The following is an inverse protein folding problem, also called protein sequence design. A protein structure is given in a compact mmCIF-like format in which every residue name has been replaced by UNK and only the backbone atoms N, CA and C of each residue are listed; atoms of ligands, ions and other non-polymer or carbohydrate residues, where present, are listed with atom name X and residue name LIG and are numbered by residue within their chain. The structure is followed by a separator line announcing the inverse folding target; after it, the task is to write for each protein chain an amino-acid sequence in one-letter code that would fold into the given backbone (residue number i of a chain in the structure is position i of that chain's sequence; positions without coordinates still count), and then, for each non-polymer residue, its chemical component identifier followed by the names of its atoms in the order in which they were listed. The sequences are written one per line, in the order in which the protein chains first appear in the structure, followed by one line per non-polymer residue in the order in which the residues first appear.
data_IF_354079591751
#
_entry.id   IF_354079591751
#
_cell.length_a   1.000
_cell.length_b   1.000
_cell.length_c   1.000
_cell.angle_alpha   90.00
_cell.angle_beta   90.00
_cell.angle_gamma   90.00
#
_symmetry.space_group_name_H-M   'P 1'
#
loop_
_entity.id
_entity.type
_entity.pdbx_description
1 polymer ?
#
# COMPACT_ATOMS: atom_id res chain seq x y z
N UNK A 1 -19.75 49.58 -39.27
CA UNK A 1 -19.67 48.74 -38.25
C UNK A 1 -17.87 48.94 -37.82
N UNK A 2 -17.56 49.93 -36.75
CA UNK A 2 -16.55 49.77 -36.05
C UNK A 2 -16.65 49.96 -34.61
N UNK A 3 -17.17 48.91 -33.91
CA UNK A 3 -17.46 49.42 -32.37
C UNK A 3 -17.48 48.01 -31.98
N UNK A 4 -16.59 47.60 -31.14
CA UNK A 4 -16.56 46.28 -30.92
C UNK A 4 -14.82 46.10 -29.34
N UNK A 5 -14.30 46.45 -29.99
CA UNK A 5 -12.34 46.35 -28.99
C UNK A 5 -12.46 47.52 -28.27
N UNK A 6 -13.11 48.56 -28.21
CA UNK A 6 -13.21 49.79 -27.04
C UNK A 6 -13.90 49.52 -25.82
N UNK A 7 -15.03 49.27 -26.68
CA UNK A 7 -16.39 48.41 -25.47
C UNK A 7 -16.18 47.15 -24.77
N UNK A 8 -15.85 46.48 -25.14
CA UNK A 8 -14.88 45.57 -24.29
C UNK A 8 -13.41 45.45 -23.33
N UNK A 9 -12.72 46.44 -23.66
CA UNK A 9 -11.99 47.17 -22.70
C UNK A 9 -12.39 47.86 -21.64
N UNK A 10 -13.59 48.52 -21.69
CA UNK A 10 -14.37 48.84 -20.89
C UNK A 10 -14.83 47.94 -19.72
N UNK A 11 -15.77 46.80 -20.25
CA UNK A 11 -16.24 45.74 -19.61
C UNK A 11 -15.26 44.91 -18.53
N UNK A 12 -14.62 44.43 -19.33
CA UNK A 12 -13.16 44.20 -18.28
C UNK A 12 -12.31 44.65 -17.59
N UNK A 13 -12.08 46.18 -17.49
CA UNK A 13 -11.84 47.04 -16.47
C UNK A 13 -13.07 47.32 -15.57
N UNK A 14 -14.41 47.43 -15.61
CA UNK A 14 -15.48 47.48 -14.75
C UNK A 14 -15.61 45.31 -14.03
N UNK A 15 -15.43 45.16 -14.90
CA UNK A 15 -14.98 43.14 -13.87
C UNK A 15 -14.38 43.03 -13.20
N UNK A 16 -12.99 43.68 -14.00
CA UNK A 16 -11.14 43.81 -12.42
C UNK A 16 -11.78 44.71 -11.02
N UNK A 17 -12.51 46.06 -12.00
CA UNK A 17 -13.08 46.81 -10.55
C UNK A 17 -13.88 45.58 -9.15
N UNK A 18 -15.20 44.94 -10.44
CA UNK A 18 -15.86 44.33 -9.35
C UNK A 18 -15.06 42.85 -8.43
N UNK A 19 -14.32 42.10 -9.40
CA UNK A 19 -13.37 41.28 -8.51
C UNK A 19 -12.47 42.24 -7.73
N UNK A 20 -11.66 42.84 -7.30
CA UNK A 20 -10.77 43.96 -6.21
C UNK A 20 -12.16 44.26 -5.35
N UNK A 21 -13.18 44.91 -5.18
CA UNK A 21 -13.76 44.99 -4.25
C UNK A 21 -14.62 43.37 -3.52
N UNK A 22 -14.63 42.27 -4.40
CA UNK A 22 -14.80 41.33 -3.76
C UNK A 22 -13.56 40.82 -2.98
N UNK A 23 -12.63 40.71 -3.34
CA UNK A 23 -11.70 40.40 -3.05
C UNK A 23 -10.87 41.37 -1.34
N UNK A 24 -11.43 42.45 -0.99
CA UNK A 24 -11.37 43.51 -0.25
C UNK A 24 -12.61 43.05 0.68
N UNK A 25 -13.68 42.88 0.21
CA UNK A 25 -14.65 42.59 1.09
C UNK A 25 -14.46 40.99 2.06
N UNK A 26 -13.87 40.00 1.13
CA UNK A 26 -13.51 38.65 1.00
C UNK A 26 -12.12 38.97 2.62
N UNK A 27 -11.43 40.05 2.14
CA UNK A 27 -10.41 40.10 3.45
C UNK A 27 -10.89 40.78 4.35
N UNK A 28 -11.68 41.62 4.16
CA UNK A 28 -12.09 42.10 5.32
C UNK A 28 -12.96 41.54 6.09
N UNK A 29 -13.49 40.13 5.87
CA UNK A 29 -14.59 39.41 6.36
C UNK A 29 -13.72 38.37 7.38
N UNK A 30 -12.70 38.09 6.34
CA UNK A 30 -11.53 37.23 6.84
C UNK A 30 -11.16 37.87 8.14
N UNK A 31 -10.66 39.08 8.19
CA UNK A 31 -10.17 39.48 9.38
C UNK A 31 -11.11 39.74 10.47
N UNK A 32 -12.23 40.37 10.41
CA UNK A 32 -13.39 40.10 11.10
C UNK A 32 -13.33 39.13 12.05
N UNK A 33 -13.47 37.74 11.20
CA UNK A 33 -13.43 36.49 11.43
C UNK A 33 -12.10 35.91 13.04
N UNK A 34 -10.98 36.57 12.12
CA UNK A 34 -9.93 36.26 13.00
C UNK A 34 -9.90 37.41 14.20
N UNK A 35 -10.59 38.08 13.99
CA UNK A 35 -10.69 39.50 15.58
C UNK A 35 -11.64 38.95 16.55
N UNK A 36 -12.83 38.21 15.97
CA UNK A 36 -13.66 37.76 16.81
C UNK A 36 -13.45 36.39 17.60
N UNK A 37 -12.45 35.43 17.01
CA UNK A 37 -11.74 34.50 17.49
C UNK A 37 -10.65 34.38 18.21
N UNK A 38 -10.52 35.59 18.26
CA UNK A 38 -9.20 35.93 19.09
C UNK A 38 -9.70 37.24 20.10
N UNK A 39 -10.93 37.61 20.71
CA UNK A 39 -11.43 37.79 21.12
C UNK A 39 -12.26 37.29 22.05
N UNK A 40 -13.20 36.18 21.33
CA UNK A 40 -13.42 34.94 22.36
C UNK A 40 -12.47 34.54 23.55
N UNK A 41 -13.10 34.58 24.45
CA UNK A 41 -11.81 33.86 25.52
C UNK A 41 -11.91 32.47 25.47
N UNK A 42 -10.15 32.07 25.08
CA UNK A 42 -10.33 30.66 24.46
C UNK A 42 -10.69 29.69 25.83
N UNK A 43 -11.59 28.78 25.56
CA UNK A 43 -11.69 27.50 26.69
C UNK A 43 -10.34 26.66 26.97
N UNK A 44 -9.59 26.89 26.09
CA UNK A 44 -8.26 25.85 25.79
C UNK A 44 -7.05 26.59 27.19
N UNK A 45 -7.76 27.50 27.88
CA UNK A 45 -6.71 28.04 29.25
C UNK A 45 -6.79 26.95 30.26
N UNK A 46 -7.66 26.32 30.52
CA UNK A 46 -7.76 25.03 31.65
C UNK A 46 -7.46 23.54 31.23
N UNK A 47 -7.35 23.39 29.40
CA UNK A 47 -7.48 21.73 29.05
C UNK A 47 -5.82 22.30 28.92
N UNK A 48 -5.04 20.66 29.87
CA UNK A 48 -3.72 20.45 30.40
C UNK A 48 -3.30 20.13 28.76
N UNK A 49 -2.00 20.56 28.40
CA UNK A 49 -1.42 20.02 26.93
C UNK A 49 -1.43 18.83 26.54
N UNK A 50 -1.08 17.99 27.55
CA UNK A 50 -0.90 16.26 27.49
C UNK A 50 -1.61 15.83 27.49
N UNK A 51 -3.52 16.12 27.43
CA UNK A 51 -4.40 15.21 27.15
C UNK A 51 -4.69 15.01 25.59
N UNK A 52 -4.45 15.97 25.20
CA UNK A 52 -4.38 15.47 23.29
C UNK A 52 -4.22 14.45 22.57
N UNK A 53 -3.04 13.77 23.00
CA UNK A 53 -2.42 12.68 22.78
C UNK A 53 -3.12 11.48 23.40
N UNK A 54 -3.08 11.30 24.42
CA UNK A 54 -4.34 10.14 24.68
C UNK A 54 -5.51 10.09 24.80
N UNK A 55 -6.33 11.35 24.97
CA UNK A 55 -7.58 11.32 23.77
C UNK A 55 -7.72 11.36 22.71
N UNK A 56 -6.91 11.87 21.95
CA UNK A 56 -6.94 11.67 20.09
C UNK A 56 -6.32 10.25 20.18
N UNK A 57 -5.90 8.96 20.56
CA UNK A 57 -5.92 7.78 20.89
C UNK A 57 -7.01 7.12 21.35
N UNK A 58 -7.58 7.67 23.18
CA UNK A 58 -9.01 7.47 23.24
C UNK A 58 -10.13 7.47 22.19
N UNK A 59 -10.29 8.39 21.59
CA UNK A 59 -11.34 8.85 21.20
C UNK A 59 -11.08 7.81 19.66
N UNK A 60 -10.14 7.73 19.43
CA UNK A 60 -9.62 6.96 18.09
C UNK A 60 -9.99 5.51 18.32
N UNK A 61 -9.94 4.81 19.69
CA UNK A 61 -9.84 3.46 19.77
C UNK A 61 -10.92 3.28 20.44
N UNK A 62 -12.19 3.76 20.56
CA UNK A 62 -13.53 4.09 21.25
C UNK A 62 -14.19 2.59 20.02
N UNK A 63 -14.45 1.12 20.66
CA UNK A 63 -14.83 0.38 19.97
C UNK A 63 -14.46 -1.24 20.01
N UNK A 64 -14.76 -2.11 19.24
CA UNK A 64 -13.79 -3.43 19.15
C UNK A 64 -12.94 -3.20 18.08
N UNK A 65 -11.50 -2.67 19.08
CA UNK A 65 -10.74 -2.66 17.43
C UNK A 65 -9.57 -3.52 17.75
N UNK A 66 -9.22 -4.38 16.49
CA UNK A 66 -8.09 -4.98 16.82
C UNK A 66 -6.42 -4.76 17.42
N UNK A 67 -5.82 -5.38 17.57
CA UNK A 67 -4.19 -5.60 18.95
C UNK A 67 -3.39 -4.61 17.69
N UNK A 68 -3.66 -4.98 16.39
CA UNK A 68 -2.77 -4.69 15.39
C UNK A 68 -2.99 -3.12 14.95
N UNK A 69 -4.27 -2.76 15.00
CA UNK A 69 -4.99 -1.09 14.95
C UNK A 69 -4.37 -0.25 15.85
N UNK A 70 -4.48 -1.00 17.06
CA UNK A 70 -4.44 0.00 18.13
C UNK A 70 -2.55 0.00 18.08
N UNK A 71 -1.86 -0.53 17.69
CA UNK A 71 -0.55 -0.56 17.57
C UNK A 71 -0.19 0.21 16.26
N UNK A 72 -0.39 0.31 15.63
CA UNK A 72 -0.29 0.93 14.33
C UNK A 72 -1.06 2.53 14.72
N UNK A 73 -2.23 2.66 15.11
CA UNK A 73 -2.66 4.29 15.81
C UNK A 73 -1.78 5.10 16.28
N UNK A 74 -1.36 4.13 17.75
CA UNK A 74 -0.60 4.96 18.68
C UNK A 74 0.94 5.31 18.27
N UNK A 75 1.08 4.35 17.26
CA UNK A 75 2.82 4.35 16.40
C UNK A 75 2.82 6.14 15.41
N UNK A 76 1.33 5.79 14.75
CA UNK A 76 1.18 6.88 13.86
C UNK A 76 1.27 8.01 14.87
N UNK A 77 0.03 8.52 15.83
CA UNK A 77 0.20 9.77 16.71
C UNK A 77 1.76 9.99 17.47
N UNK A 78 2.16 8.95 17.63
CA UNK A 78 3.82 9.19 17.83
C UNK A 78 4.43 9.59 17.14
N UNK A 79 5.00 9.10 16.31
CA UNK A 79 5.70 9.56 14.81
C UNK A 79 5.43 10.91 14.52
N UNK A 80 4.07 11.61 14.08
CA UNK A 80 3.37 12.68 14.06
C UNK A 80 4.15 13.61 14.92
N UNK A 81 4.11 13.05 16.06
CA UNK A 81 4.44 14.37 17.47
C UNK A 81 6.07 14.39 17.63
N UNK A 82 6.59 13.16 16.96
CA UNK A 82 8.47 13.71 16.49
C UNK A 82 8.16 13.98 15.08
N UNK A 83 7.45 14.43 14.74
CA UNK A 83 7.61 15.14 13.19
C UNK A 83 7.20 16.63 13.55
N UNK A 84 6.45 17.19 14.40
CA UNK A 84 6.73 18.26 14.85
C UNK A 84 7.42 18.89 15.72
N UNK A 85 8.06 17.88 16.77
CA UNK A 85 9.20 18.00 17.65
C UNK A 85 10.47 18.33 16.67
N UNK A 86 10.43 17.69 15.84
CA UNK A 86 11.52 17.93 14.45
C UNK A 86 11.83 19.36 14.22
N UNK A 87 10.15 20.14 12.99
CA UNK A 87 9.87 21.27 12.98
C UNK A 87 10.19 22.22 13.99
N UNK A 88 9.51 21.98 15.03
CA UNK A 88 9.74 23.24 16.41
C UNK A 88 11.20 23.36 16.60
N UNK A 89 11.97 22.51 16.67
CA UNK A 89 13.58 22.52 17.17
C UNK A 89 14.48 23.53 15.66
N UNK A 90 14.09 22.88 14.76
CA UNK A 90 14.53 23.39 13.12
C UNK A 90 14.40 24.67 13.21
N UNK A 91 13.24 25.51 13.80
CA UNK A 91 12.43 26.65 13.90
C UNK A 91 13.69 27.40 15.40
N UNK A 92 13.39 26.81 16.11
CA UNK A 92 14.43 27.12 16.86
C UNK A 92 16.15 27.30 17.11
N UNK A 93 16.49 26.42 16.23
CA UNK A 93 18.02 26.67 16.10
C UNK A 93 18.26 27.95 14.86
N UNK A 94 17.37 27.80 13.71
CA UNK A 94 17.43 29.58 12.70
C UNK A 94 16.70 30.82 13.22
N UNK A 95 15.98 30.50 14.39
CA UNK A 95 15.61 32.05 15.32
C UNK A 95 17.41 32.38 15.96
N UNK A 96 18.46 31.35 16.64
CA UNK A 96 19.28 31.51 17.18
C UNK A 96 20.43 31.53 16.27
N UNK A 97 20.72 31.16 15.19
CA UNK A 97 21.10 31.90 14.11
C UNK A 97 21.44 32.83 13.54
N UNK A 98 19.89 33.34 13.58
CA UNK A 98 19.67 35.32 13.17
C UNK A 98 19.92 35.51 14.18
N UNK A 99 19.97 35.54 15.52
CA UNK A 99 20.27 36.13 17.04
C UNK A 99 21.59 36.29 16.72
N UNK A 100 22.80 35.19 16.58
CA UNK A 100 24.17 35.03 16.31
C UNK A 100 24.87 36.44 15.17
N UNK A 101 24.12 36.20 14.33
CA UNK A 101 24.34 37.04 13.13
C UNK A 101 24.23 38.62 13.15
N UNK A 102 23.08 38.71 14.17
CA UNK A 102 22.61 40.70 14.52
C UNK A 102 24.20 40.74 15.45
N UNK A 103 24.24 39.69 16.32
CA UNK A 103 25.69 40.40 16.95
C UNK A 103 27.32 40.45 16.71
N UNK A 104 27.39 40.39 15.39
CA UNK A 104 28.70 40.13 15.12
C UNK A 104 28.75 41.68 13.97
N UNK A 105 27.82 42.47 14.07
CA UNK A 105 27.85 43.85 13.16
C UNK A 105 28.01 45.55 13.81
N UNK A 106 28.41 44.76 15.17
CA UNK A 106 29.02 46.64 16.00
C UNK A 106 30.19 45.88 16.82
N UNK A 107 31.32 46.25 16.20
CA UNK A 107 32.78 46.12 16.70
C UNK A 107 33.72 46.89 15.53
N UNK A 108 33.70 47.67 15.27
CA UNK A 108 34.98 48.55 14.89
C UNK A 108 35.78 49.33 15.60
N UNK A 109 36.72 48.54 16.17
CA UNK A 109 37.87 49.27 16.88
C UNK A 109 38.72 49.44 16.01
N UNK A 110 39.34 50.81 16.24
CA UNK A 110 40.42 51.56 15.21
C UNK A 110 41.22 51.86 16.37
N UNK A 111 42.60 50.39 16.64
CA UNK A 111 43.69 50.87 16.54
C UNK A 111 44.98 49.54 15.47
N UNK A 112 45.05 50.44 14.79
CA UNK A 112 46.18 49.31 14.35
C UNK A 112 47.42 50.43 13.60
N UNK A 113 48.03 51.06 14.12
CA UNK A 113 48.96 52.03 14.11
C UNK A 113 50.42 51.96 14.31
N UNK A 114 51.34 51.60 14.20
CA UNK A 114 52.66 51.56 14.15
C UNK A 114 53.12 49.77 14.00
N UNK A 115 53.89 49.21 13.36
CA UNK A 115 54.69 48.65 12.83
C UNK A 115 55.92 48.83 11.67
N UNK A 116 57.09 48.68 11.46
CA UNK A 116 57.37 49.43 9.87
C UNK A 116 57.82 47.44 9.13
N UNK A 117 58.30 47.94 8.48
CA UNK A 117 59.11 46.97 7.64
C UNK A 117 58.49 45.92 6.44
N UNK A 118 59.21 45.65 5.04
CA UNK A 118 59.91 45.74 4.40
C UNK A 118 59.98 45.11 3.46
N UNK A 119 60.05 45.89 1.82
CA UNK A 119 60.66 44.92 0.47
C UNK A 119 59.64 43.38 0.20
N UNK A 120 59.94 43.67 -1.50
CA UNK A 120 59.49 42.25 -2.21
C UNK A 120 58.50 42.28 -3.20
N UNK A 121 58.80 42.77 -3.84
CA UNK A 121 58.17 42.59 -5.84
C UNK A 121 59.16 42.67 -6.39
N UNK A 122 59.03 41.32 -7.56
CA UNK A 122 58.69 41.46 -8.60
C UNK A 122 58.00 40.10 -9.22
N UNK A 123 57.32 40.58 -10.50
CA UNK A 123 57.19 39.54 -11.46
C UNK A 123 56.85 38.27 -11.54
N UNK A 124 56.00 37.70 -12.47
CA UNK A 124 55.09 37.62 -13.37
C UNK A 124 54.73 36.27 -13.73
N UNK A 125 53.06 36.09 -14.87
CA UNK A 125 52.86 37.41 -16.04
C UNK A 125 51.54 36.88 -15.96
N UNK A 126 51.06 37.33 -17.58
CA UNK A 126 49.53 37.43 -17.83
C UNK A 126 49.01 35.96 -18.29
N UNK A 127 48.29 35.40 -19.30
CA UNK A 127 47.14 35.92 -19.67
C UNK A 127 45.49 34.71 -19.21
N UNK A 128 44.61 35.37 -19.30
CA UNK A 128 42.95 35.19 -19.38
C UNK A 128 42.89 33.99 -21.14
N UNK A 129 41.45 33.68 -21.39
CA UNK A 129 40.42 33.38 -20.53
C UNK A 129 39.58 32.11 -21.32
N UNK A 130 38.84 31.36 -20.54
CA UNK A 130 37.50 30.52 -21.26
C UNK A 130 38.07 29.14 -21.81
N UNK A 131 37.27 28.19 -20.56
CA UNK A 131 36.97 26.92 -21.56
C UNK A 131 35.67 26.40 -20.06
N UNK A 132 34.73 27.16 -20.18
CA UNK A 132 33.45 26.62 -19.30
C UNK A 132 33.18 25.37 -19.45
N UNK A 133 33.04 23.86 -19.36
CA UNK A 133 32.51 22.87 -19.23
C UNK A 133 33.10 22.03 -18.52
N UNK A 134 33.11 21.15 -17.49
CA UNK A 134 33.00 20.37 -16.56
C UNK A 134 32.73 19.99 -15.04
N UNK A 135 32.15 19.11 -14.08
CA UNK A 135 32.59 19.05 -12.57
C UNK A 135 32.29 20.32 -11.52
N UNK A 136 31.32 21.10 -11.59
CA UNK A 136 30.99 21.65 -10.14
C UNK A 136 30.84 20.17 -9.32
N UNK A 137 32.44 20.14 -8.86
CA UNK A 137 32.52 18.83 -7.98
C UNK A 137 31.52 19.55 -6.34
N UNK A 138 30.72 18.83 -6.38
CA UNK A 138 29.89 19.60 -4.85
C UNK A 138 31.15 19.70 -3.83
N UNK A 139 31.55 20.15 -3.16
CA UNK A 139 32.57 19.91 -1.82
C UNK A 139 32.60 18.82 -0.99
N UNK A 140 33.60 17.93 -1.11
CA UNK A 140 33.41 16.59 -0.62
C UNK A 140 33.06 17.10 0.96
N UNK A 141 32.42 16.57 1.54
CA UNK A 141 31.73 16.39 2.86
C UNK A 141 33.11 15.64 3.61
N UNK A 142 34.07 16.73 4.31
CA UNK A 142 34.58 16.18 5.39
C UNK A 142 34.49 14.41 5.76
N UNK A 143 34.75 13.59 4.65
CA UNK A 143 35.23 12.09 4.79
C UNK A 143 35.73 11.46 6.28
N UNK A 144 34.59 11.20 7.29
CA UNK A 144 35.57 10.42 8.60
C UNK A 144 36.01 9.06 7.86
N UNK A 145 36.90 8.42 8.34
CA UNK A 145 37.58 7.22 7.57
C UNK A 145 36.44 6.15 7.61
N UNK A 146 36.38 5.56 6.35
CA UNK A 146 35.44 4.66 5.43
C UNK A 146 35.14 3.40 6.19
N UNK A 147 36.35 2.84 7.22
CA UNK A 147 36.54 1.74 8.06
C UNK A 147 36.05 2.07 9.11
N UNK A 148 35.42 3.18 9.90
CA UNK A 148 35.36 3.40 11.33
C UNK A 148 33.70 3.37 11.29
N UNK A 149 32.90 2.24 11.64
CA UNK A 149 31.33 2.04 11.59
C UNK A 149 31.09 3.30 12.27
N UNK A 150 30.21 3.32 11.44
CA UNK A 150 28.77 4.61 11.26
C UNK A 150 27.63 3.90 11.74
N UNK A 151 27.38 2.41 12.21
CA UNK A 151 26.21 1.56 12.24
C UNK A 151 25.13 2.65 13.41
N UNK A 152 26.11 3.35 14.36
CA UNK A 152 25.37 4.47 15.71
C UNK A 152 25.18 5.43 16.20
N UNK A 153 25.13 6.20 14.50
CA UNK A 153 25.01 7.67 13.83
C UNK A 153 23.69 7.20 13.44
N UNK A 154 22.91 8.12 13.90
CA UNK A 154 21.72 8.46 12.98
C UNK A 154 21.58 9.17 11.84
N UNK A 155 21.76 7.94 10.40
CA UNK A 155 22.23 8.36 9.32
C UNK A 155 21.03 8.55 8.26
N UNK A 156 20.62 9.42 7.77
CA UNK A 156 19.20 9.62 6.53
C UNK A 156 19.58 9.11 5.54
N UNK A 157 21.06 9.01 5.09
CA UNK A 157 21.11 7.87 3.73
C UNK A 157 20.78 6.67 3.57
N UNK A 158 21.57 6.29 5.26
CA UNK A 158 20.93 5.00 5.44
C UNK A 158 19.55 4.14 5.95
N UNK A 159 19.39 5.08 6.23
CA UNK A 159 17.25 4.94 6.77
C UNK A 159 16.55 5.29 5.69
N UNK A 160 17.18 6.14 4.80
CA UNK A 160 16.31 6.36 3.25
C UNK A 160 16.59 5.15 2.19
N UNK A 161 18.19 4.27 2.36
CA UNK A 161 18.27 3.18 1.71
C UNK A 161 17.54 2.00 2.49
N UNK A 162 17.47 1.92 3.34
CA UNK A 162 16.95 0.69 4.41
C UNK A 162 15.44 0.88 4.39
N UNK A 163 14.62 1.84 4.11
CA UNK A 163 13.56 1.94 3.53
C UNK A 163 12.83 1.68 2.34
N UNK A 164 13.94 2.50 1.14
CA UNK A 164 14.07 1.50 0.00
C UNK A 164 14.41 0.19 -0.48
N UNK A 165 15.05 -0.33 0.10
CA UNK A 165 15.41 -1.67 0.33
C UNK A 165 14.23 -2.46 0.99
N UNK A 166 13.01 -2.13 1.95
CA UNK A 166 12.24 -2.57 2.65
C UNK A 166 11.08 -2.29 1.38
N UNK A 167 11.00 -1.16 0.80
CA UNK A 167 10.00 -1.02 -0.30
C UNK A 167 9.88 -2.21 -1.48
N UNK A 168 10.93 -2.27 -1.89
CA UNK A 168 11.36 -3.66 -3.33
C UNK A 168 11.13 -4.25 -2.94
N UNK A 169 11.27 -5.04 -1.33
CA UNK A 169 11.24 -6.53 -0.82
C UNK A 169 9.52 -6.42 -0.48
N UNK A 170 8.80 -5.36 -0.30
CA UNK A 170 7.12 -5.23 -0.57
C UNK A 170 6.85 -5.24 -1.82
N UNK A 171 7.45 -4.68 -2.55
CA UNK A 171 7.00 -4.67 -4.58
C UNK A 171 7.28 -5.95 -4.77
N UNK A 172 8.51 -6.21 -4.64
CA UNK A 172 8.68 -7.92 -5.02
C UNK A 172 7.75 -8.69 -4.45
N UNK A 173 7.55 -9.16 -3.19
CA UNK A 173 6.54 -9.94 -2.22
C UNK A 173 4.93 -10.01 -2.89
N UNK A 174 4.58 -8.50 -3.27
CA UNK A 174 3.82 -8.15 -3.96
C UNK A 174 3.60 -9.14 -5.31
N UNK A 175 4.69 -8.79 -6.39
CA UNK A 175 4.56 -9.58 -7.89
C UNK A 175 4.98 -10.70 -7.48
N UNK A 176 5.70 -11.58 -6.65
CA UNK A 176 5.57 -13.06 -6.80
C UNK A 176 4.58 -13.27 -6.07
N UNK A 177 3.33 -12.57 -5.26
CA UNK A 177 2.50 -13.13 -5.36
C UNK A 177 1.39 -13.20 -6.15
N UNK A 178 0.84 -11.95 -6.98
CA UNK A 178 0.57 -11.69 -8.32
C UNK A 178 1.01 -12.79 -9.90
N UNK A 179 2.25 -13.24 -9.81
CA UNK A 179 2.80 -14.26 -10.39
C UNK A 179 1.91 -15.49 -10.38
N UNK A 180 2.02 -16.07 -8.85
CA UNK A 180 1.48 -16.86 -8.19
C UNK A 180 0.34 -17.14 -8.58
N UNK A 181 -0.30 -16.04 -8.27
CA UNK A 181 -1.85 -16.07 -8.82
C UNK A 181 -2.12 -15.70 -10.41
N UNK A 182 -1.38 -15.46 -10.92
CA UNK A 182 -1.80 -15.67 -12.63
C UNK A 182 -1.27 -16.67 -13.23
N UNK A 183 -1.11 -17.74 -12.64
CA UNK A 183 -0.63 -19.08 -13.31
C UNK A 183 -1.79 -19.50 -13.50
N UNK A 184 -1.54 -20.77 -14.52
CA UNK A 184 -3.16 -20.99 -15.17
C UNK A 184 -3.14 -22.35 -14.32
N UNK A 185 -4.04 -22.79 -14.12
CA UNK A 185 -4.68 -24.25 -13.89
C UNK A 185 -5.62 -24.62 -14.62
N UNK A 186 -5.31 -25.70 -15.38
CA UNK A 186 -6.97 -26.62 -15.61
C UNK A 186 -7.45 -27.21 -14.50
N UNK A 187 -8.81 -27.16 -14.67
CA UNK A 187 -9.40 -27.49 -13.52
C UNK A 187 -11.04 -28.39 -14.06
N UNK A 188 -10.47 -29.87 -13.70
CA UNK A 188 -11.52 -31.21 -13.86
C UNK A 188 -12.77 -30.83 -13.21
N UNK A 189 -13.38 -30.67 -13.81
CA UNK A 189 -15.20 -30.73 -12.95
C UNK A 189 -15.93 -31.85 -13.83
N UNK A 190 -17.29 -32.34 -12.95
CA UNK A 190 -18.07 -32.91 -13.44
C UNK A 190 -19.71 -32.18 -12.97
N UNK A 191 -19.87 -31.39 -13.96
CA UNK A 191 -21.70 -31.29 -13.83
C UNK A 191 -22.68 -32.53 -13.76
N UNK A 192 -23.60 -32.32 -12.84
CA UNK A 192 -24.66 -33.19 -12.18
C UNK A 192 -25.50 -33.06 -12.34
N UNK A 193 -26.59 -32.95 -13.41
CA UNK A 193 -27.83 -33.14 -13.60
C UNK A 193 -28.91 -34.35 -13.33
N UNK A 194 -28.25 -35.26 -13.31
CA UNK A 194 -28.57 -36.64 -13.13
C UNK A 194 -27.80 -37.74 -14.64
N UNK A 195 -26.66 -36.83 -15.16
CA UNK A 195 -25.94 -38.25 -16.58
C UNK A 195 -24.58 -36.87 -15.86
N UNK A 196 -23.40 -37.85 -15.33
CA UNK A 196 -21.89 -37.13 -14.95
C UNK A 196 -20.86 -36.52 -16.11
N UNK A 197 -21.55 -35.22 -16.00
CA UNK A 197 -21.04 -34.63 -17.60
C UNK A 197 -19.61 -33.91 -16.80
N UNK A 198 -18.20 -34.84 -17.10
CA UNK A 198 -16.84 -34.39 -17.30
C UNK A 198 -16.69 -33.65 -18.26
N UNK A 199 -15.90 -32.60 -18.06
CA UNK A 199 -15.05 -31.44 -18.87
C UNK A 199 -14.24 -31.01 -17.99
N UNK A 200 -13.44 -30.38 -18.41
CA UNK A 200 -12.33 -29.02 -17.69
C UNK A 200 -12.36 -27.62 -18.26
N UNK A 201 -11.83 -27.08 -17.41
CA UNK A 201 -12.09 -25.57 -17.84
C UNK A 201 -10.58 -24.83 -17.09
N UNK A 202 -9.66 -24.26 -18.04
CA UNK A 202 -8.67 -23.63 -17.66
C UNK A 202 -9.08 -21.90 -16.66
N UNK A 203 -8.25 -21.99 -15.47
CA UNK A 203 -8.13 -20.72 -15.01
C UNK A 203 -7.24 -20.60 -13.85
N UNK A 204 -7.22 -19.11 -14.01
CA UNK A 204 -6.07 -18.86 -13.31
C UNK A 204 -5.98 -18.91 -11.47
N UNK A 205 -5.21 -18.85 -10.55
CA UNK A 205 -5.19 -19.52 -9.34
C UNK A 205 -5.66 -18.40 -8.55
N UNK A 206 -5.31 -17.16 -8.74
CA UNK A 206 -6.39 -15.94 -8.12
C UNK A 206 -7.58 -16.04 -9.27
N UNK A 207 -8.23 -16.97 -9.71
CA UNK A 207 -9.72 -16.38 -10.23
C UNK A 207 -10.06 -16.88 -9.10
N UNK A 208 -11.71 -16.31 -8.59
CA UNK A 208 -12.85 -16.59 -7.37
C UNK A 208 -13.31 -17.97 -8.41
N UNK A 209 -14.21 -18.69 -7.00
CA UNK A 209 -14.90 -19.79 -7.90
C UNK A 209 -15.78 -19.58 -8.18
N UNK A 210 -16.26 -18.48 -8.26
CA UNK A 210 -17.98 -17.51 -8.84
C UNK A 210 -17.42 -17.41 -10.22
N UNK A 211 -15.58 -17.25 -10.52
CA UNK A 211 -15.25 -16.71 -11.94
C UNK A 211 -15.57 -18.14 -13.16
N UNK A 212 -14.88 -18.99 -11.97
CA UNK A 212 -14.69 -20.68 -12.74
C UNK A 212 -16.03 -20.97 -12.84
N UNK A 213 -17.10 -21.07 -11.50
CA UNK A 213 -18.63 -21.49 -11.69
C UNK A 213 -18.75 -20.45 -13.14
N UNK A 214 -18.89 -19.61 -13.31
CA UNK A 214 -19.34 -18.73 -14.63
C UNK A 214 -18.53 -19.13 -16.11
N UNK A 215 -17.57 -19.38 -16.24
CA UNK A 215 -17.27 -20.10 -17.16
C UNK A 215 -17.38 -21.56 -17.34
N UNK A 216 -17.61 -22.15 -16.40
CA UNK A 216 -18.25 -23.73 -16.42
C UNK A 216 -19.98 -23.65 -17.04
N UNK A 217 -20.46 -22.24 -16.34
CA UNK A 217 -22.09 -22.14 -16.73
C UNK A 217 -21.85 -22.20 -18.36
N UNK A 218 -20.86 -20.96 -19.04
CA UNK A 218 -20.78 -21.02 -20.49
C UNK A 218 -20.49 -22.01 -21.46
N UNK A 219 -20.09 -23.51 -21.10
CA UNK A 219 -19.79 -24.73 -21.64
C UNK A 219 -21.00 -25.30 -21.74
N UNK A 220 -22.10 -25.18 -21.22
CA UNK A 220 -23.11 -25.64 -20.96
C UNK A 220 -24.41 -25.07 -21.43
N UNK A 221 -25.00 -25.26 -22.42
CA UNK A 221 -26.32 -24.10 -22.87
C UNK A 221 -27.63 -24.21 -21.55
N UNK A 222 -27.69 -25.61 -21.14
CA UNK A 222 -28.78 -25.70 -20.01
C UNK A 222 -28.57 -24.77 -18.99
N UNK A 223 -26.86 -24.36 -18.57
CA UNK A 223 -27.23 -23.89 -17.18
C UNK A 223 -26.72 -22.05 -17.41
N UNK A 224 -27.24 -21.67 -18.65
CA UNK A 224 -27.11 -20.37 -18.89
C UNK A 224 -28.25 -19.47 -18.38
N UNK A 225 -29.48 -20.49 -18.02
CA UNK A 225 -30.45 -19.52 -17.33
C UNK A 225 -30.42 -19.34 -16.08
N UNK A 226 -29.14 -20.10 -15.55
CA UNK A 226 -28.80 -19.94 -14.15
C UNK A 226 -27.90 -19.20 -13.77
N UNK A 227 -28.48 -18.40 -12.52
CA UNK A 227 -27.26 -17.60 -12.01
C UNK A 227 -26.19 -18.45 -11.47
N UNK A 228 -25.10 -17.58 -11.43
CA UNK A 228 -23.58 -18.29 -10.88
C UNK A 228 -23.93 -18.58 -9.09
N UNK A 229 -24.88 -17.83 -8.68
CA UNK A 229 -24.94 -17.64 -6.75
C UNK A 229 -25.80 -19.29 -6.79
N UNK A 230 -26.24 -19.48 -7.67
CA UNK A 230 -27.11 -20.82 -7.62
C UNK A 230 -26.05 -22.12 -8.31
N UNK A 231 -25.56 -22.00 -8.71
CA UNK A 231 -24.49 -23.00 -8.49
C UNK A 231 -23.51 -23.41 -7.17
N UNK A 232 -23.13 -24.62 -7.33
CA UNK A 232 -22.46 -25.01 -5.87
C UNK A 232 -20.89 -25.80 -6.39
N UNK A 233 -19.88 -25.63 -5.97
CA UNK A 233 -18.87 -26.23 -5.87
C UNK A 233 -18.19 -27.59 -5.26
N UNK A 234 -18.08 -28.66 -5.39
CA UNK A 234 -17.92 -29.72 -4.50
C UNK A 234 -16.64 -30.40 -4.64
N UNK A 235 -15.73 -30.50 -4.13
CA UNK A 235 -14.62 -31.23 -4.11
C UNK A 235 -14.20 -32.21 -2.79
N UNK A 236 -14.50 -33.57 -2.99
CA UNK A 236 -13.48 -34.49 -1.86
C UNK A 236 -14.67 -34.50 -0.52
N UNK A 237 -15.94 -33.91 -0.99
CA UNK A 237 -16.99 -34.20 0.42
C UNK A 237 -17.07 -32.19 1.10
N UNK A 238 -16.37 -31.47 0.58
CA UNK A 238 -16.51 -30.40 0.38
C UNK A 238 -17.11 -29.41 -0.42
N UNK A 239 -18.15 -28.88 0.30
CA UNK A 239 -18.55 -27.78 -0.70
C UNK A 239 -17.93 -26.29 -0.31
N UNK A 240 -17.42 -25.84 -1.40
CA UNK A 240 -16.40 -24.77 -1.75
C UNK A 240 -17.28 -23.42 -2.00
N UNK A 241 -17.32 -22.37 -0.85
CA UNK A 241 -17.84 -21.02 -0.91
C UNK A 241 -17.30 -20.23 -2.03
N UNK A 242 -18.30 -19.30 -2.94
CA UNK A 242 -17.83 -18.74 -4.39
C UNK A 242 -16.86 -17.48 -4.20
N UNK A 243 -16.90 -17.16 -2.51
CA UNK A 243 -15.66 -16.06 -2.80
C UNK A 243 -14.20 -16.24 -2.42
N UNK A 244 -13.85 -17.42 -2.11
CA UNK A 244 -12.32 -18.11 -2.24
C UNK A 244 -12.16 -18.37 -3.58
N UNK A 245 -10.82 -18.71 -3.59
CA UNK A 245 -9.64 -18.20 -4.65
C UNK A 245 -8.99 -19.83 -4.92
N UNK A 246 -9.09 -20.54 -5.73
CA UNK A 246 -7.88 -21.53 -6.05
C UNK A 246 -6.66 -21.29 -4.69
N UNK A 247 -5.93 -20.54 -5.28
CA UNK A 247 -4.81 -20.03 -4.60
C UNK A 247 -4.92 -20.19 -3.18
N UNK A 248 -5.69 -19.55 -2.53
CA UNK A 248 -5.85 -20.27 -0.68
C UNK A 248 -5.86 -21.52 -0.44
N UNK A 249 -6.91 -22.30 -1.34
CA UNK A 249 -6.46 -24.03 -1.25
C UNK A 249 -5.12 -24.70 -1.42
N UNK A 250 -4.44 -23.50 -2.26
CA UNK A 250 -3.11 -24.57 -2.55
C UNK A 250 -1.47 -23.80 -1.69
N UNK A 251 -2.11 -23.02 -0.88
CA UNK A 251 -1.29 -21.90 -0.41
C UNK A 251 -1.56 -22.61 1.27
N UNK A 252 -2.55 -22.93 1.46
CA UNK A 252 -2.95 -23.64 2.51
C UNK A 252 -2.74 -24.92 2.55
N UNK A 253 -2.66 -25.92 1.56
CA UNK A 253 -2.45 -27.35 1.54
C UNK A 253 -3.58 -28.03 1.36
N UNK A 254 -4.90 -27.52 1.80
CA UNK A 254 -6.10 -28.14 2.23
C UNK A 254 -6.29 -29.16 2.14
N UNK A 255 -6.33 -30.17 2.90
CA UNK A 255 -6.64 -31.05 2.90
C UNK A 255 -8.49 -31.26 3.06
N UNK A 256 -8.96 -32.38 2.38
CA UNK A 256 -10.14 -32.49 2.38
C UNK A 256 -10.19 -34.32 3.53
N UNK A 257 -11.10 -34.84 3.80
CA UNK A 257 -11.25 -36.12 4.38
C UNK A 257 -10.67 -37.21 3.78
N UNK A 258 -10.70 -37.18 1.76
CA UNK A 258 -9.99 -37.60 1.48
C UNK A 258 -8.50 -38.01 0.90
N UNK A 259 -8.02 -36.30 1.39
CA UNK A 259 -6.24 -36.05 1.48
C UNK A 259 -6.67 -34.78 0.52
N UNK A 260 -5.52 -34.83 -0.25
CA UNK A 260 -5.07 -32.65 -0.33
C UNK A 260 -6.54 -32.27 -1.48
N UNK A 261 -6.97 -31.64 -1.16
CA UNK A 261 -7.99 -30.53 -2.45
C UNK A 261 -7.73 -30.78 -3.45
N UNK A 262 -6.39 -30.26 -4.29
CA UNK A 262 -6.15 -30.28 -5.31
C UNK A 262 -4.33 -30.70 -4.94
N UNK A 263 -4.02 -31.82 -6.03
CA UNK A 263 -2.82 -31.97 -6.13
C UNK A 263 -2.28 -30.93 -7.71
N UNK A 264 -1.81 -30.08 -7.37
CA UNK A 264 -1.31 -29.31 -8.41
C UNK A 264 0.13 -29.72 -8.47
N UNK A 265 0.77 -30.45 -7.67
CA UNK A 265 1.95 -30.56 -8.19
C UNK A 265 2.18 -32.28 -8.76
N UNK A 266 1.36 -32.01 -9.86
CA UNK A 266 1.48 -33.38 -11.05
C UNK A 266 1.91 -32.39 -12.19
N UNK A 267 3.24 -31.80 -12.31
CA UNK A 267 3.94 -32.14 -13.50
C UNK A 267 3.53 -32.80 -14.36
N UNK A 268 2.71 -32.63 -15.58
CA UNK A 268 2.08 -33.83 -16.89
C UNK A 268 2.57 -35.37 -16.41
N UNK A 269 2.15 -35.72 -16.05
CA UNK A 269 2.11 -37.73 -16.02
C UNK A 269 2.49 -38.28 -17.44
N UNK A 270 3.39 -37.74 -17.84
CA UNK A 270 3.78 -38.17 -19.17
C UNK A 270 5.18 -39.59 -18.60
N UNK A 271 4.09 -40.28 -18.67
CA UNK A 271 4.24 -41.90 -18.41
C UNK A 271 4.50 -42.61 -20.05
N UNK A 272 5.41 -42.19 -20.89
CA UNK A 272 5.32 -43.45 -21.95
C UNK A 272 5.61 -45.20 -21.55
N UNK A 273 5.67 -45.06 -20.54
CA UNK A 273 5.69 -46.87 -19.63
C UNK A 273 4.72 -46.50 -18.51
N UNK A 274 4.12 -47.99 -18.70
CA UNK A 274 3.13 -48.20 -17.78
C UNK A 274 3.88 -49.21 -15.95
N UNK A 275 4.74 -47.59 -15.26
CA UNK A 275 5.34 -48.25 -14.23
C UNK A 275 3.87 -48.49 -13.05
N UNK A 276 4.09 -49.02 -12.32
CA UNK A 276 3.13 -49.61 -11.16
C UNK A 276 3.74 -49.24 -10.26
N UNK A 277 4.08 -48.86 -9.74
CA UNK A 277 4.80 -48.35 -8.42
C UNK A 277 5.00 -47.29 -7.54
N UNK A 278 3.94 -46.31 -8.01
CA UNK A 278 3.37 -44.82 -7.59
C UNK A 278 2.02 -45.23 -7.62
N UNK A 279 1.53 -44.99 -6.51
CA UNK A 279 -0.06 -45.04 -6.47
C UNK A 279 -0.66 -44.04 -6.93
N UNK A 280 -1.58 -43.75 -7.65
CA UNK A 280 -2.27 -42.60 -8.95
C UNK A 280 -3.56 -42.43 -7.63
N UNK A 281 -2.88 -41.41 -6.94
CA UNK A 281 -4.04 -39.68 -6.55
C UNK A 281 -4.54 -39.11 -7.69
N UNK A 282 -5.35 -39.91 -7.91
CA UNK A 282 -5.91 -39.56 -8.80
C UNK A 282 -7.74 -38.76 -8.00
N UNK A 283 -7.23 -36.97 -8.12
CA UNK A 283 -8.04 -36.43 -7.39
C UNK A 283 -9.38 -36.18 -8.32
N UNK A 284 -10.28 -36.85 -6.73
CA UNK A 284 -11.93 -36.87 -7.81
C UNK A 284 -12.28 -35.56 -8.49
N UNK A 285 -12.67 -35.62 -9.69
CA UNK A 285 -13.17 -34.10 -10.20
C UNK A 285 -14.42 -33.80 -10.01
N UNK A 286 -14.17 -31.71 -9.58
CA UNK A 286 -14.61 -31.07 -8.35
C UNK A 286 -16.13 -31.34 -9.30
N UNK A 287 -17.43 -31.51 -8.21
CA UNK A 287 -18.47 -31.63 -8.50
C UNK A 287 -19.50 -29.94 -9.08
N UNK A 288 -20.24 -29.91 -9.94
CA UNK A 288 -20.92 -29.03 -10.16
C UNK A 288 -22.05 -29.17 -10.05
N UNK A 289 -23.12 -28.64 -9.06
CA UNK A 289 -24.69 -29.29 -8.37
C UNK A 289 -25.33 -27.65 -8.55
N UNK A 290 -26.42 -27.51 -8.98
CA UNK A 290 -27.62 -26.57 -8.60
C UNK A 290 -27.59 -26.68 -7.28
N UNK A 291 -27.94 -25.63 -6.69
CA UNK A 291 -28.30 -25.45 -4.87
C UNK A 291 -29.47 -25.81 -4.72
N UNK A 292 -30.49 -25.50 -5.84
CA UNK A 292 -32.02 -26.35 -5.06
C UNK A 292 -31.90 -27.66 -5.39
N UNK A 293 -31.50 -28.07 -6.08
CA UNK A 293 -30.84 -29.65 -6.39
C UNK A 293 -29.94 -30.05 -5.05
N UNK A 294 -29.32 -29.76 -4.56
CA UNK A 294 -28.60 -30.04 -3.44
C UNK A 294 -29.49 -29.83 -2.14
N UNK A 295 -29.97 -28.83 -1.98
CA UNK A 295 -31.36 -28.50 -1.05
C UNK A 295 -32.19 -29.91 -0.73
N UNK A 296 -32.89 -30.31 -2.45
CA UNK A 296 -34.03 -31.49 -1.76
C UNK A 296 -33.11 -32.62 -1.31
N UNK A 297 -31.75 -32.93 -2.37
CA UNK A 297 -31.06 -34.07 -2.18
C UNK A 297 -29.83 -34.15 -1.20
N UNK A 298 -29.38 -33.39 -0.27
CA UNK A 298 -28.96 -33.26 1.16
C UNK A 298 -28.91 -34.59 1.96
N UNK A 299 -30.32 -35.36 2.12
CA UNK A 299 -30.88 -36.13 3.09
C UNK A 299 -30.19 -37.56 1.96
N UNK A 300 -29.75 -37.42 0.86
CA UNK A 300 -29.23 -38.98 -0.01
C UNK A 300 -27.91 -38.81 0.10
N UNK A 301 -27.62 -40.07 -0.40
CA UNK A 301 -25.56 -40.25 -0.58
C UNK A 301 -25.73 -39.97 -1.73
N UNK A 302 -24.68 -39.53 -2.45
CA UNK A 302 -23.52 -38.78 -1.42
C UNK A 302 -23.79 -37.64 -1.03
N UNK A 303 -24.59 -36.47 -1.56
CA UNK A 303 -24.70 -35.32 -0.66
C UNK A 303 -24.98 -34.94 0.81
N UNK A 304 -25.13 -36.22 1.53
CA UNK A 304 -25.54 -36.28 2.59
C UNK A 304 -24.09 -36.47 3.31
N UNK A 305 -22.91 -35.99 2.66
CA UNK A 305 -21.54 -36.23 3.85
C UNK A 305 -21.04 -35.07 3.30
N UNK A 306 -21.80 -33.73 2.24
CA UNK A 306 -20.84 -32.69 2.31
C UNK A 306 -21.11 -31.78 3.18
N UNK A 307 -19.76 -31.42 3.56
CA UNK A 307 -19.92 -30.06 4.71
C UNK A 307 -19.48 -28.94 3.78
N UNK A 308 -19.96 -27.48 4.40
CA UNK A 308 -19.45 -26.00 3.93
C UNK A 308 -17.70 -26.29 4.32
N UNK A 309 -16.76 -26.06 3.22
CA UNK A 309 -15.19 -25.68 3.66
C UNK A 309 -15.58 -24.67 4.53
N UNK A 310 -14.36 -24.90 5.55
CA UNK A 310 -14.26 -23.95 6.64
C UNK A 310 -12.38 -24.21 6.72
N UNK A 311 -11.94 -23.05 6.48
CA UNK A 311 -10.48 -22.37 6.62
C UNK A 311 -9.76 -23.18 8.14
N UNK A 312 -10.73 -22.99 8.73
CA UNK A 312 -9.77 -23.24 10.56
C UNK A 312 -9.84 -24.50 10.53
N UNK A 313 -11.13 -25.26 10.19
CA UNK A 313 -10.88 -26.44 10.30
C UNK A 313 -10.31 -27.69 9.85
N UNK A 314 -9.31 -27.92 10.87
CA UNK A 314 -7.85 -29.17 9.95
C UNK A 314 -9.11 -30.74 9.86
N UNK A 315 -9.54 -30.94 8.63
CA UNK A 315 -9.48 -32.38 8.29
C UNK A 315 -8.22 -33.07 8.15
N UNK A 316 -8.63 -33.76 9.24
CA UNK A 316 -7.33 -34.92 9.84
C UNK A 316 -7.33 -36.14 8.44
N UNK A 317 -6.11 -36.67 8.58
CA UNK A 317 -6.05 -37.98 7.99
C UNK A 317 -7.03 -38.86 7.68
N UNK A 318 -7.06 -39.38 6.64
CA UNK A 318 -7.94 -40.37 6.47
C UNK A 318 -8.67 -41.36 7.15
N UNK A 319 -9.62 -41.77 7.68
CA UNK A 319 -9.95 -43.19 8.15
C UNK A 319 -11.22 -43.93 7.50
N UNK A 320 -11.24 -44.98 7.12
CA UNK A 320 -12.00 -45.64 6.40
C UNK A 320 -12.85 -45.98 8.03
N UNK A 321 -13.87 -46.35 8.02
CA UNK A 321 -14.63 -46.80 8.78
C UNK A 321 -15.46 -47.80 8.28
#
# INVERSE_FOLDING_TARGET
MSSSKAEGRREDALAKQREQMREEFERQKKNLINETEKARPSTHRFVGQNDSMEDTLKNSTVGLVHLEEFQQKRKELEEAKAREAARTNELKDDIKKVKKRKKTAKATLSFAMDDEGEDGTPESETQDPEEDLERSKKRGKFRKNPNVDTSFLPDREREEAERKEREQLRQEWLRKQDELKNEDIEITYSYWDGSGHRKSVVCKKGDSISTFLDRCRQQFPELRGVSVDNLMYVKEDLIIPHHHTFYDFIVNKARGKSGPLFNFDVHDDVRLLADATREKDESHAGKVVERSWYQRNKHIFPASRWEVFDPEKSYGKYTIA
#
